data_IF_153848586914
#
_entry.id   IF_153848586914
#
_cell.length_a   1.000
_cell.length_b   1.000
_cell.length_c   1.000
_cell.angle_alpha   90.00
_cell.angle_beta   90.00
_cell.angle_gamma   90.00
#
_symmetry.space_group_name_H-M   'P 1'
#
loop_
_entity.id
_entity.type
_entity.pdbx_description
1 polymer ?
#
# COMPACT_ATOMS: atom_id res chain seq x y z
N UNK A 1 -4.59 19.07 -32.79
CA UNK A 1 -4.47 19.68 -31.33
C UNK A 1 -2.97 19.34 -31.35
N UNK A 2 -1.39 19.67 -31.31
CA UNK A 2 -0.35 18.95 -30.91
C UNK A 2 0.64 19.81 -29.80
N UNK A 3 0.58 19.34 -28.33
CA UNK A 3 1.25 20.00 -27.83
C UNK A 3 2.92 19.38 -27.20
N UNK A 4 3.81 19.76 -27.38
CA UNK A 4 5.18 19.29 -26.80
C UNK A 4 5.60 19.74 -25.52
N UNK A 5 5.61 18.84 -24.48
CA UNK A 5 5.58 19.16 -23.03
C UNK A 5 7.31 19.47 -22.56
N UNK A 6 7.83 21.07 -21.99
CA UNK A 6 9.00 21.51 -22.34
C UNK A 6 9.08 22.27 -20.88
N UNK A 7 10.49 22.05 -20.63
CA UNK A 7 10.37 22.66 -19.17
C UNK A 7 10.66 24.29 -19.13
N UNK A 8 9.59 24.21 -18.21
CA UNK A 8 9.55 25.85 -17.71
C UNK A 8 10.14 27.27 -17.60
N UNK A 9 11.65 26.48 -16.75
CA UNK A 9 12.31 27.48 -16.61
C UNK A 9 13.51 27.81 -18.12
N UNK A 10 13.54 26.46 -18.57
CA UNK A 10 14.90 26.45 -19.51
C UNK A 10 14.34 26.28 -21.11
N UNK A 11 13.08 25.79 -21.30
CA UNK A 11 12.54 26.32 -22.77
C UNK A 11 12.45 24.98 -23.46
N UNK A 12 13.43 24.32 -22.72
CA UNK A 12 14.01 22.64 -23.29
C UNK A 12 12.96 21.67 -23.40
N UNK A 13 12.82 20.55 -24.42
CA UNK A 13 11.86 20.09 -24.38
C UNK A 13 12.11 19.06 -23.66
N UNK A 14 11.14 18.07 -22.78
CA UNK A 14 11.48 17.07 -22.03
C UNK A 14 11.33 15.72 -22.44
N UNK A 15 11.45 15.53 -23.90
CA UNK A 15 11.65 14.83 -25.12
C UNK A 15 10.09 13.90 -25.27
N UNK A 16 8.80 14.34 -24.77
CA UNK A 16 7.43 13.69 -25.12
C UNK A 16 6.68 15.07 -25.64
N UNK A 17 5.52 14.39 -25.73
CA UNK A 17 4.34 15.61 -26.73
C UNK A 17 2.94 14.83 -26.43
N UNK A 18 1.97 15.33 -26.58
CA UNK A 18 0.48 14.69 -26.91
C UNK A 18 -0.14 15.19 -28.10
N UNK A 19 -0.72 14.48 -29.14
CA UNK A 19 -1.24 14.56 -30.48
C UNK A 19 -2.75 14.64 -30.05
N UNK A 20 -3.51 15.52 -29.82
CA UNK A 20 -5.27 15.70 -30.42
C UNK A 20 -5.63 15.05 -32.20
N UNK A 21 -5.79 14.11 -32.78
CA UNK A 21 -6.63 13.86 -34.16
C UNK A 21 -8.36 13.89 -34.02
N UNK A 22 -8.79 14.68 -35.08
CA UNK A 22 -9.99 14.76 -34.69
C UNK A 22 -11.08 13.34 -35.20
N UNK A 23 -10.69 11.99 -35.55
CA UNK A 23 -10.77 11.24 -35.76
C UNK A 23 -9.57 10.00 -35.23
N UNK A 24 -10.83 8.93 -34.72
CA UNK A 24 -9.49 7.84 -34.19
C UNK A 24 -9.01 7.03 -34.98
N UNK A 25 -9.10 6.90 -36.49
CA UNK A 25 -8.73 6.45 -37.50
C UNK A 25 -7.35 7.01 -37.90
N UNK A 26 -7.35 8.52 -38.15
CA UNK A 26 -6.37 8.69 -38.09
C UNK A 26 -4.77 9.24 -37.22
N UNK A 27 -5.69 8.74 -35.97
CA UNK A 27 -4.22 8.47 -34.53
C UNK A 27 -3.82 7.45 -34.66
N UNK A 28 -4.62 6.29 -35.32
CA UNK A 28 -4.43 5.02 -35.73
C UNK A 28 -3.34 4.71 -36.76
N UNK A 29 -3.43 5.62 -37.95
CA UNK A 29 -2.37 5.51 -39.06
C UNK A 29 -1.04 6.38 -38.36
N UNK A 30 -1.53 7.55 -37.67
CA UNK A 30 -0.11 7.99 -37.15
C UNK A 30 0.38 7.21 -35.95
N UNK A 31 0.10 6.60 -35.07
CA UNK A 31 0.44 5.59 -33.91
C UNK A 31 1.80 4.90 -35.29
N UNK A 32 1.15 4.02 -36.29
CA UNK A 32 1.76 2.83 -36.75
C UNK A 32 2.93 3.61 -37.48
N UNK A 33 2.51 4.65 -38.22
CA UNK A 33 3.63 5.17 -39.32
C UNK A 33 4.46 6.38 -38.93
N UNK A 34 4.27 6.94 -37.72
CA UNK A 34 5.20 7.76 -37.32
C UNK A 34 6.09 6.85 -35.89
N UNK A 35 6.08 5.59 -35.62
CA UNK A 35 6.89 4.98 -34.82
C UNK A 35 7.95 4.71 -34.77
N UNK A 36 9.07 5.01 -34.56
CA UNK A 36 10.36 4.87 -35.22
C UNK A 36 10.55 6.13 -36.27
N UNK A 37 10.07 6.73 -36.63
CA UNK A 37 10.44 7.87 -37.42
C UNK A 37 11.74 8.82 -37.11
N UNK A 38 12.58 9.11 -38.13
CA UNK A 38 13.43 9.74 -37.35
C UNK A 38 12.49 11.85 -37.07
N UNK A 39 13.36 12.52 -36.21
CA UNK A 39 12.53 13.51 -36.12
C UNK A 39 13.74 14.36 -35.26
N UNK A 40 14.24 15.30 -35.84
CA UNK A 40 15.84 16.12 -36.00
C UNK A 40 16.87 15.05 -35.62
N UNK A 41 17.06 14.72 -34.55
CA UNK A 41 18.35 13.74 -34.26
C UNK A 41 18.07 12.81 -33.23
N UNK A 42 16.72 12.28 -33.24
CA UNK A 42 16.33 11.11 -32.30
C UNK A 42 15.24 10.45 -33.41
N UNK A 43 15.27 9.25 -33.21
CA UNK A 43 13.34 8.67 -33.56
C UNK A 43 12.59 8.44 -32.53
N UNK A 44 11.46 9.02 -32.92
CA UNK A 44 10.40 9.33 -32.16
C UNK A 44 9.98 7.85 -31.74
N UNK A 45 8.91 7.60 -30.60
CA UNK A 45 8.35 6.74 -30.42
C UNK A 45 6.78 7.25 -30.40
N UNK A 46 5.79 6.59 -31.20
CA UNK A 46 4.46 6.97 -30.40
C UNK A 46 3.84 5.67 -29.72
N UNK A 47 2.76 6.24 -28.75
CA UNK A 47 2.03 5.47 -28.63
C UNK A 47 0.37 6.10 -28.10
N UNK A 48 -0.61 5.14 -27.71
CA UNK A 48 -1.79 5.80 -27.46
C UNK A 48 -1.96 6.60 -25.85
N UNK A 49 -2.22 7.71 -26.20
CA UNK A 49 -2.27 8.18 -24.85
C UNK A 49 -3.00 8.04 -23.97
N UNK A 50 -2.60 7.24 -22.64
CA UNK A 50 -3.25 7.17 -21.36
C UNK A 50 -3.61 8.33 -20.63
N UNK A 51 -4.67 8.83 -20.75
CA UNK A 51 -5.22 9.73 -19.60
C UNK A 51 -4.73 9.28 -18.52
N UNK A 52 -3.97 9.87 -17.39
CA UNK A 52 -3.60 9.53 -16.08
C UNK A 52 -5.00 9.98 -15.29
N UNK A 53 -5.14 8.40 -14.69
CA UNK A 53 -6.65 9.06 -13.83
C UNK A 53 -6.37 10.48 -13.40
N UNK A 54 -7.80 11.74 -13.23
CA UNK A 54 -7.00 12.59 -12.65
C UNK A 54 -6.63 12.98 -11.82
N UNK A 55 -5.23 13.53 -11.72
CA UNK A 55 -4.75 13.16 -10.43
C UNK A 55 -5.43 13.27 -9.34
N UNK A 56 -5.12 12.92 -8.59
CA UNK A 56 -6.26 12.98 -6.69
C UNK A 56 -6.08 14.35 -6.54
N UNK A 57 -7.27 15.19 -6.63
CA UNK A 57 -7.00 16.83 -5.52
C UNK A 57 -6.17 16.24 -4.46
N UNK A 58 -4.90 17.31 -4.19
CA UNK A 58 -4.57 16.91 -3.00
C UNK A 58 -5.81 17.71 -1.84
N UNK A 59 -7.05 16.17 -1.53
CA UNK A 59 -6.63 16.40 0.03
C UNK A 59 -5.86 15.07 0.78
N UNK A 60 -5.19 15.89 1.65
CA UNK A 60 -4.44 14.76 2.48
C UNK A 60 -5.06 13.29 2.87
N UNK A 61 -4.68 12.82 1.56
CA UNK A 61 -4.92 10.81 1.77
C UNK A 61 -3.71 10.21 1.67
N UNK A 62 -3.37 9.94 2.84
CA UNK A 62 -2.04 8.95 3.01
C UNK A 62 -2.00 8.32 1.94
N UNK A 63 -1.07 7.51 1.82
CA UNK A 63 -0.47 6.35 0.87
C UNK A 63 -1.38 5.16 1.87
N UNK A 64 -2.70 4.97 1.48
CA UNK A 64 -2.99 3.62 1.73
C UNK A 64 -3.30 3.05 0.55
N UNK A 65 -2.05 2.24 0.36
CA UNK A 65 -2.35 0.74 -0.60
C UNK A 65 -3.60 0.17 0.47
N UNK A 66 -4.71 -0.05 0.36
CA UNK A 66 -5.40 -0.57 1.05
C UNK A 66 -4.94 -2.21 0.19
N UNK A 67 -4.44 -2.54 2.11
CA UNK A 67 -4.14 -4.22 2.16
C UNK A 67 -5.30 -5.04 1.62
N UNK A 68 -4.96 -5.76 0.15
CA UNK A 68 -6.00 -6.53 -0.01
C UNK A 68 -6.24 -7.86 0.74
N UNK A 69 -7.31 -8.41 1.61
CA UNK A 69 -7.08 -9.30 2.80
C UNK A 69 -6.04 -10.22 1.89
N UNK A 70 -6.32 -11.00 0.71
CA UNK A 70 -5.84 -12.14 0.23
C UNK A 70 -4.68 -11.90 -0.35
N UNK A 71 -4.01 -10.79 -0.42
CA UNK A 71 -2.41 -10.36 -0.66
C UNK A 71 -2.20 -10.72 1.15
N UNK A 72 -2.69 -10.17 1.71
CA UNK A 72 -2.46 -10.28 3.17
C UNK A 72 -2.18 -12.01 3.99
N UNK A 73 -3.63 -12.58 3.36
CA UNK A 73 -3.30 -14.03 4.33
C UNK A 73 -2.40 -15.05 3.60
N UNK A 74 -2.18 -14.63 2.21
CA UNK A 74 -1.30 -15.32 1.31
C UNK A 74 0.43 -15.26 1.49
N UNK A 75 0.74 -14.16 2.36
CA UNK A 75 2.22 -13.55 2.99
C UNK A 75 2.61 -14.55 4.18
N UNK A 76 1.74 -15.10 5.18
CA UNK A 76 2.03 -16.19 5.77
C UNK A 76 1.70 -17.85 5.91
N UNK A 77 2.28 -18.47 6.29
CA UNK A 77 1.75 -19.35 6.78
C UNK A 77 -0.08 -20.02 7.06
N UNK A 78 -0.54 -20.71 6.80
CA UNK A 78 -2.01 -21.05 7.50
C UNK A 78 -2.23 -21.55 8.94
N UNK A 79 -0.75 -21.47 9.45
CA UNK A 79 -0.54 -21.93 10.97
C UNK A 79 -0.55 -20.73 11.19
N UNK A 80 0.13 -19.59 11.07
CA UNK A 80 0.54 -18.54 11.88
C UNK A 80 -0.41 -17.30 12.12
N UNK A 81 -0.92 -17.31 13.40
CA UNK A 81 -2.21 -16.40 14.16
C UNK A 81 -1.65 -14.99 14.77
N UNK A 82 -0.82 -14.82 14.32
CA UNK A 82 0.10 -14.04 15.71
C UNK A 82 0.23 -12.69 14.37
N UNK A 83 -0.16 -11.58 15.18
CA UNK A 83 -0.12 -10.15 14.71
C UNK A 83 0.79 -9.28 15.40
N UNK A 84 2.05 -8.88 14.65
CA UNK A 84 2.73 -7.60 15.13
C UNK A 84 2.06 -6.08 14.89
N UNK A 85 1.64 -5.73 16.04
CA UNK A 85 1.51 -4.18 16.04
C UNK A 85 2.10 -3.25 16.39
N UNK A 86 2.60 -2.60 15.72
CA UNK A 86 3.77 -1.58 16.14
C UNK A 86 3.46 0.53 15.77
N UNK A 87 4.27 1.22 16.93
CA UNK A 87 4.12 2.78 16.31
C UNK A 87 3.50 3.29 17.59
N UNK A 88 3.39 2.75 18.41
CA UNK A 88 2.49 3.39 19.57
C UNK A 88 3.54 3.75 20.53
N UNK A 89 4.08 4.95 20.80
CA UNK A 89 5.67 5.01 21.75
C UNK A 89 4.90 5.53 22.81
N UNK A 90 3.57 5.94 23.20
CA UNK A 90 2.99 6.10 24.58
C UNK A 90 1.59 5.08 24.58
N UNK A 91 0.93 5.33 25.96
CA UNK A 91 -0.25 4.92 26.13
C UNK A 91 -0.62 3.01 25.33
N UNK A 92 0.74 2.13 25.39
CA UNK A 92 0.45 1.32 24.84
C UNK A 92 0.18 -0.09 26.02
N UNK A 93 -1.28 -0.10 26.28
CA UNK A 93 -1.24 -1.18 26.91
C UNK A 93 -1.92 -2.74 26.81
N UNK A 94 -2.11 -3.51 27.21
CA UNK A 94 -2.93 -4.76 27.05
C UNK A 94 -4.74 -4.69 26.80
N UNK A 95 -4.86 -4.00 27.76
CA UNK A 95 -6.37 -3.38 27.37
C UNK A 95 -7.03 -2.78 26.41
N UNK A 96 -5.79 -1.78 25.76
CA UNK A 96 -6.22 -0.96 24.73
C UNK A 96 -5.99 -1.84 23.39
N UNK A 97 -4.80 -3.00 23.38
CA UNK A 97 -4.49 -4.28 21.91
C UNK A 97 -5.88 -4.82 21.94
N UNK A 98 -6.65 -5.29 23.50
CA UNK A 98 -7.77 -6.25 23.32
C UNK A 98 -9.13 -5.64 22.68
N UNK A 99 -9.28 -4.28 23.16
CA UNK A 99 -10.31 -3.38 22.32
C UNK A 99 -9.87 -2.93 21.14
N UNK A 100 -9.06 -2.73 20.50
CA UNK A 100 -8.53 -3.13 19.20
C UNK A 100 -9.12 -3.88 18.70
N UNK A 101 -8.04 -4.97 18.83
CA UNK A 101 -8.32 -6.15 18.18
C UNK A 101 -9.16 -7.34 18.02
N UNK A 102 -10.10 -7.52 19.29
CA UNK A 102 -11.32 -7.63 19.44
C UNK A 102 -12.60 -7.72 18.48
N UNK A 103 -12.73 -7.03 17.73
CA UNK A 103 -13.77 -7.13 16.47
C UNK A 103 -13.16 -7.93 15.43
N UNK A 104 -11.88 -8.21 15.41
CA UNK A 104 -11.69 -8.80 14.09
C UNK A 104 -11.45 -10.64 14.70
N UNK A 105 -11.47 -10.65 15.93
CA UNK A 105 -11.75 -12.22 15.91
C UNK A 105 -11.56 -12.57 17.44
N UNK A 106 -11.86 -14.12 17.83
CA UNK A 106 -10.81 -14.23 19.54
C UNK A 106 -9.58 -14.17 19.46
N UNK A 107 -9.29 -13.28 20.56
CA UNK A 107 -7.63 -12.94 20.80
C UNK A 107 -7.54 -14.18 22.03
N UNK A 108 -6.08 -15.29 21.75
CA UNK A 108 -5.86 -16.07 22.55
C UNK A 108 -4.92 -15.28 23.31
N UNK A 109 -3.77 -14.98 23.03
CA UNK A 109 -2.40 -14.28 23.74
C UNK A 109 -2.46 -12.92 23.18
N UNK A 110 -2.00 -11.94 23.90
CA UNK A 110 -1.27 -10.55 24.02
C UNK A 110 -0.28 -10.29 24.96
N UNK A 111 0.96 -9.77 23.83
CA UNK A 111 2.22 -9.32 24.59
C UNK A 111 1.96 -7.90 23.94
N UNK A 112 2.63 -6.78 25.56
CA UNK A 112 3.13 -5.79 25.00
C UNK A 112 4.29 -5.80 25.28
N UNK A 113 4.89 -4.62 24.53
CA UNK A 113 6.52 -4.03 24.82
C UNK A 113 6.56 -2.61 24.79
N UNK A 114 5.81 -1.71 25.88
CA UNK A 114 5.65 -0.59 25.68
C UNK A 114 6.53 0.21 25.54
N UNK A 115 8.06 -0.28 25.91
CA UNK A 115 9.45 0.80 26.16
C UNK A 115 9.94 0.38 24.61
N UNK A 116 9.36 -0.42 23.94
CA UNK A 116 9.85 -0.65 22.60
C UNK A 116 8.50 -0.28 21.31
N UNK A 117 7.42 0.35 21.86
CA UNK A 117 5.88 0.62 21.09
C UNK A 117 5.59 -0.34 20.46
N UNK A 118 5.70 -1.37 21.12
CA UNK A 118 5.16 -2.51 19.77
C UNK A 118 4.51 -3.81 20.82
N UNK A 119 3.53 -4.15 20.34
CA UNK A 119 3.09 -5.92 20.63
C UNK A 119 2.59 -6.83 19.78
N UNK A 120 2.07 -7.91 19.98
CA UNK A 120 2.15 -9.21 19.32
C UNK A 120 0.43 -9.79 20.04
N UNK A 121 -0.52 -9.92 18.88
CA UNK A 121 -1.73 -10.61 19.34
C UNK A 121 -1.92 -11.30 18.66
N UNK A 122 -1.95 -12.42 19.12
CA UNK A 122 -2.48 -14.31 18.62
C UNK A 122 -3.88 -14.09 18.91
N UNK A 123 -4.46 -14.52 17.45
CA UNK A 123 -5.91 -14.84 17.55
C UNK A 123 -5.67 -16.27 16.95
N UNK A 124 -6.98 -16.96 17.23
CA UNK A 124 -7.65 -18.30 17.23
C UNK A 124 -7.56 -18.85 15.87
N UNK A 125 -7.55 -17.92 15.05
CA UNK A 125 -7.67 -18.24 13.46
C UNK A 125 -6.74 -17.26 12.96
N UNK A 126 -6.16 -18.20 11.62
CA UNK A 126 -5.46 -17.65 10.37
C UNK A 126 -5.83 -15.61 9.69
N UNK A 127 -7.56 -16.19 9.50
CA UNK A 127 -8.10 -15.16 8.79
C UNK A 127 -8.19 -14.10 9.87
N UNK A 128 -8.55 -14.11 11.06
CA UNK A 128 -9.13 -13.30 11.83
C UNK A 128 -7.44 -12.18 12.11
N UNK A 129 -6.20 -12.81 12.16
CA UNK A 129 -5.08 -11.79 11.87
C UNK A 129 -4.86 -11.45 10.74
N UNK A 130 -4.92 -11.68 9.63
CA UNK A 130 -5.60 -11.04 8.51
C UNK A 130 -6.09 -10.09 8.22
N UNK A 131 -7.36 -10.01 8.78
CA UNK A 131 -8.49 -9.33 8.65
C UNK A 131 -7.76 -7.78 9.85
N UNK A 132 -7.62 -8.27 10.74
CA UNK A 132 -7.01 -7.66 11.73
C UNK A 132 -5.74 -6.68 10.93
N UNK A 133 -4.73 -7.10 10.20
CA UNK A 133 -3.63 -6.67 9.57
C UNK A 133 -3.88 -5.81 8.62
N UNK A 134 -5.52 -6.36 7.65
CA UNK A 134 -5.77 -5.38 6.70
C UNK A 134 -6.09 -3.91 7.16
N UNK A 135 -7.31 -4.40 8.18
CA UNK A 135 -7.48 -3.06 8.75
C UNK A 135 -7.49 -2.16 10.07
N UNK A 136 -6.27 -2.39 10.42
CA UNK A 136 -5.59 -1.72 11.74
C UNK A 136 -4.24 -1.17 10.79
N UNK A 137 -3.58 -2.15 9.98
CA UNK A 137 -2.16 -1.10 9.19
C UNK A 137 -2.33 -0.04 9.07
N UNK A 138 -2.15 0.74 9.31
CA UNK A 138 -1.98 2.97 8.92
C UNK A 138 -2.74 3.30 9.37
N UNK A 139 -3.77 2.92 10.53
CA UNK A 139 -4.34 3.50 11.02
C UNK A 139 -4.10 4.23 12.24
N UNK A 140 -5.00 5.01 13.33
CA UNK A 140 -4.51 5.61 14.64
C UNK A 140 -5.04 5.54 15.65
N UNK A 141 -4.23 5.28 16.74
CA UNK A 141 -4.30 4.56 17.85
C UNK A 141 -3.86 5.20 18.98
N UNK A 142 -4.35 6.00 19.57
CA UNK A 142 -4.21 6.97 21.02
C UNK A 142 -2.86 8.26 20.03
N UNK A 143 -3.29 9.09 18.63
CA UNK A 143 -2.99 9.54 17.65
C UNK A 143 -1.51 9.05 17.37
N UNK A 144 -1.11 7.98 17.15
CA UNK A 144 -0.08 7.31 16.89
C UNK A 144 -0.48 6.24 15.28
N UNK A 145 0.01 6.78 14.65
CA UNK A 145 0.06 6.30 13.43
C UNK A 145 0.57 4.63 13.45
N UNK A 146 -0.29 3.44 13.82
CA UNK A 146 0.55 2.31 13.94
C UNK A 146 0.74 0.82 12.52
N UNK A 147 1.49 0.04 12.48
CA UNK A 147 1.62 -0.74 11.07
C UNK A 147 1.75 -2.29 11.71
N UNK A 148 1.01 -2.78 11.10
CA UNK A 148 0.50 -4.30 11.47
C UNK A 148 0.71 -4.88 10.48
N UNK A 149 1.61 -6.13 10.43
CA UNK A 149 1.96 -7.16 10.26
C UNK A 149 2.01 -8.69 10.83
N UNK A 150 2.30 -9.61 9.69
CA UNK A 150 2.53 -10.62 10.61
C UNK A 150 3.69 -10.88 11.25
N UNK A 151 3.39 -11.43 13.02
CA UNK A 151 4.57 -11.42 13.73
C UNK A 151 5.02 -12.99 12.92
N UNK A 152 6.36 -12.74 13.99
CA UNK A 152 7.55 -14.35 14.02
C UNK A 152 6.73 -15.38 14.53
N UNK A 153 6.50 -16.12 14.17
CA UNK A 153 6.48 -17.57 14.61
C UNK A 153 7.32 -17.50 16.15
N UNK A 154 7.29 -17.37 17.29
CA UNK A 154 8.19 -17.88 18.09
C UNK A 154 7.92 -19.37 19.07
N UNK A 155 8.52 -19.86 18.85
CA UNK A 155 8.33 -21.22 19.26
C UNK A 155 8.25 -21.22 20.61
N UNK A 156 8.52 -20.54 21.73
CA UNK A 156 8.83 -19.86 23.23
C UNK A 156 7.07 -19.51 23.48
N UNK A 157 6.00 -19.18 22.37
CA UNK A 157 4.89 -19.08 22.32
C UNK A 157 3.87 -20.11 22.64
N UNK A 158 4.34 -21.06 23.27
CA UNK A 158 3.50 -22.62 23.37
C UNK A 158 3.98 -22.94 25.02
N UNK A 159 4.95 -22.20 25.42
CA UNK A 159 4.95 -22.65 27.06
C UNK A 159 4.68 -21.38 28.23
N UNK A 160 3.24 -21.22 28.44
CA UNK A 160 2.74 -20.88 29.79
C UNK A 160 1.43 -21.57 30.27
N UNK A 161 0.81 -22.61 29.06
CA UNK A 161 -0.15 -23.38 30.17
C UNK A 161 0.82 -24.92 31.39
N UNK A 162 1.11 -23.93 32.02
CA UNK A 162 1.45 -24.66 33.46
C UNK A 162 2.21 -23.36 34.50
N UNK A 163 1.25 -22.76 35.14
CA UNK A 163 1.17 -22.69 36.79
C UNK A 163 -0.06 -22.58 37.44
#
# INVERSE_FOLDING_TARGET
DARVVKDMATGKSKGYGFVSFYNKLDAENAIVHMGGQWLGGRQIRTNWATRKPPAPKSTQENNTKQLRFEDVVNQSSPKNCTVYCGGIASGLTDQLMRQTFSPFGQIMEIRVFPEKGYSFVRFSTHESAAHAIVSVNGTTIEGHVVKCYWGKESPDMTKNFQQ
#
